data_IF_811929697999
#
_entry.id   IF_811929697999
#
_cell.length_a   1.000
_cell.length_b   1.000
_cell.length_c   1.000
_cell.angle_alpha   90.00
_cell.angle_beta   90.00
_cell.angle_gamma   90.00
#
_symmetry.space_group_name_H-M   'P 1'
#
loop_
_entity.id
_entity.type
_entity.pdbx_description
1 polymer ?
#
# COMPACT_ATOMS: atom_id res chain seq x y z
N UNK A 1 -20.15 -0.05 13.32
CA UNK A 1 -18.54 0.59 13.54
C UNK A 1 -17.63 -0.46 14.08
N UNK A 2 -16.68 -0.96 13.93
CA UNK A 2 -15.78 -1.73 15.06
C UNK A 2 -14.30 -1.30 15.01
N UNK A 3 -14.02 -0.76 16.07
CA UNK A 3 -12.30 -0.63 16.74
C UNK A 3 -11.64 -1.60 16.42
N UNK A 4 -10.46 -1.69 16.13
CA UNK A 4 -9.60 -2.75 16.02
C UNK A 4 -8.00 -2.38 16.99
N UNK A 5 -7.39 -3.23 18.33
CA UNK A 5 -6.56 -3.16 18.72
C UNK A 5 -5.16 -4.44 18.69
N UNK A 6 -4.26 -3.85 18.17
CA UNK A 6 -3.08 -4.85 17.73
C UNK A 6 -2.14 -4.55 18.78
N UNK A 7 -1.94 -5.49 19.69
CA UNK A 7 -0.59 -4.78 21.23
C UNK A 7 -0.10 -6.59 20.78
N UNK A 8 1.34 -5.85 19.96
CA UNK A 8 2.28 -6.50 20.15
C UNK A 8 1.96 -8.05 19.35
N UNK A 9 1.48 -7.74 18.62
CA UNK A 9 0.94 -9.32 17.89
C UNK A 9 2.59 -9.71 16.90
N UNK A 10 2.21 -10.86 17.19
CA UNK A 10 3.11 -11.68 16.56
C UNK A 10 2.44 -13.03 15.56
N UNK A 11 3.37 -13.35 14.59
CA UNK A 11 3.00 -15.03 14.41
C UNK A 11 4.76 -15.94 14.11
N UNK A 12 4.54 -16.54 14.28
CA UNK A 12 6.12 -17.71 14.14
C UNK A 12 4.86 -18.95 13.46
N UNK A 13 5.75 -19.99 12.39
CA UNK A 13 5.52 -20.99 11.96
C UNK A 13 6.98 -21.91 12.56
N UNK A 14 6.38 -22.72 13.56
CA UNK A 14 7.80 -22.96 13.87
C UNK A 14 8.68 -22.16 14.72
N UNK A 15 9.98 -22.41 13.93
CA UNK A 15 11.55 -21.53 13.92
C UNK A 15 11.60 -20.13 13.37
N UNK A 16 10.24 -20.06 12.32
CA UNK A 16 10.55 -19.06 11.20
C UNK A 16 9.24 -17.68 11.75
N UNK A 17 9.70 -16.84 12.61
CA UNK A 17 8.85 -15.65 12.44
C UNK A 17 8.43 -14.80 11.39
N UNK A 18 7.18 -15.02 11.51
CA UNK A 18 6.67 -13.95 9.86
C UNK A 18 6.22 -12.69 10.56
N UNK A 19 5.97 -12.58 11.82
CA UNK A 19 5.41 -10.98 12.27
C UNK A 19 5.58 -11.32 13.93
N UNK A 20 6.59 -9.81 13.94
CA UNK A 20 6.47 -9.66 15.39
C UNK A 20 5.98 -8.09 15.49
N UNK A 21 5.98 -8.28 16.93
CA UNK A 21 5.66 -6.75 17.88
C UNK A 21 4.50 -5.84 16.98
N UNK A 22 3.63 -6.42 16.47
CA UNK A 22 2.32 -5.43 15.78
C UNK A 22 1.90 -5.01 16.37
N UNK A 23 1.74 -3.26 16.79
CA UNK A 23 0.95 -2.75 17.39
C UNK A 23 0.07 -1.84 16.34
N UNK A 24 -0.77 -1.50 16.69
CA UNK A 24 -1.38 -1.17 15.53
C UNK A 24 -3.34 -0.94 16.08
N UNK A 25 -3.72 0.29 16.42
CA UNK A 25 -4.78 0.82 16.04
C UNK A 25 -5.75 1.37 14.93
N UNK A 26 -6.70 0.74 14.41
CA UNK A 26 -7.55 0.61 13.59
C UNK A 26 -9.19 1.23 14.15
N UNK A 27 -9.10 2.95 13.59
CA UNK A 27 -10.30 3.48 14.41
C UNK A 27 -11.69 2.90 12.94
N UNK A 28 -12.62 3.02 14.35
CA UNK A 28 -14.16 3.07 13.68
C UNK A 28 -14.46 3.50 12.30
N UNK A 29 -15.04 2.85 11.38
CA UNK A 29 -15.23 3.13 9.80
C UNK A 29 -13.99 3.62 9.23
N UNK A 30 -12.80 3.39 9.63
CA UNK A 30 -11.47 3.42 8.66
C UNK A 30 -11.05 2.71 6.99
N UNK A 31 -10.31 3.16 6.71
CA UNK A 31 -10.52 2.28 5.32
C UNK A 31 -8.51 2.12 5.87
N UNK A 32 -8.28 1.54 6.07
CA UNK A 32 -6.54 1.04 6.25
C UNK A 32 -6.31 -0.22 5.19
N UNK A 33 -4.95 0.47 4.65
CA UNK A 33 -4.55 -0.32 3.57
C UNK A 33 -2.90 -1.33 4.03
N UNK A 34 -2.95 -2.39 3.82
CA UNK A 34 -1.46 -3.13 4.02
C UNK A 34 -0.66 -3.10 3.02
N UNK A 35 0.30 -2.83 2.99
CA UNK A 35 1.30 -2.58 1.93
C UNK A 35 2.80 -3.51 2.23
N UNK A 36 3.66 -3.78 1.32
CA UNK A 36 4.83 -4.33 1.56
C UNK A 36 5.18 -5.27 0.07
N UNK A 37 6.43 -5.82 0.53
CA UNK A 37 6.81 -6.71 -0.24
C UNK A 37 6.40 -7.97 -0.17
N UNK A 38 6.88 -9.16 -1.28
CA UNK A 38 6.02 -10.30 -0.69
C UNK A 38 6.77 -11.40 -0.11
N UNK A 39 5.83 -12.18 0.84
CA UNK A 39 6.54 -12.61 2.19
C UNK A 39 6.72 -12.15 3.57
N UNK A 40 6.25 -10.33 3.29
CA UNK A 40 6.58 -9.62 4.97
C UNK A 40 4.94 -9.48 5.39
N UNK A 41 4.25 -10.74 5.48
CA UNK A 41 3.40 -11.17 6.12
C UNK A 41 1.78 -10.23 6.26
N UNK A 42 1.51 -9.37 5.21
CA UNK A 42 0.17 -8.88 5.27
C UNK A 42 -0.83 -9.62 4.75
N UNK A 43 -0.90 -10.79 4.11
CA UNK A 43 -1.97 -11.96 4.10
C UNK A 43 -1.81 -12.76 5.24
N UNK A 44 -0.97 -13.09 6.29
CA UNK A 44 -0.90 -13.60 7.33
C UNK A 44 -1.55 -12.96 8.34
N UNK A 45 -1.26 -11.23 8.44
CA UNK A 45 -1.79 -10.69 9.80
C UNK A 45 -3.38 -10.07 9.21
N UNK A 46 -3.72 -9.94 8.17
CA UNK A 46 -5.52 -10.41 7.54
C UNK A 46 -5.87 -11.46 7.82
N UNK A 47 -5.40 -12.81 7.80
CA UNK A 47 -6.23 -13.79 7.94
C UNK A 47 -6.14 -14.45 9.72
N UNK A 48 -5.20 -14.12 10.53
CA UNK A 48 -5.05 -13.59 11.74
C UNK A 48 -6.38 -12.52 12.30
N UNK A 49 -6.29 -11.72 11.52
CA UNK A 49 -7.74 -10.56 12.17
C UNK A 49 -9.31 -11.73 11.89
N UNK A 50 -9.01 -12.17 10.47
CA UNK A 50 -10.38 -12.82 10.12
C UNK A 50 -10.07 -14.20 11.21
N UNK A 51 -9.70 -14.36 12.24
CA UNK A 51 -9.44 -15.86 12.46
C UNK A 51 -9.13 -17.18 11.81
N UNK A 52 -8.72 -16.68 10.71
CA UNK A 52 -8.09 -18.27 10.05
C UNK A 52 -6.89 -18.53 10.21
N UNK A 53 -5.99 -17.60 10.79
CA UNK A 53 -4.56 -17.84 11.20
C UNK A 53 -4.76 -17.79 12.72
N UNK A 54 -3.66 -18.65 13.57
CA UNK A 54 -4.12 -18.62 14.74
C UNK A 54 -2.69 -17.57 15.01
N UNK A 55 -2.76 -16.51 16.23
CA UNK A 55 -1.79 -15.51 16.89
C UNK A 55 -1.04 -15.91 17.85
N UNK A 56 0.43 -16.40 17.22
CA UNK A 56 1.26 -16.85 17.95
C UNK A 56 1.82 -16.32 19.23
N UNK A 57 1.90 -14.67 19.51
CA UNK A 57 1.87 -13.79 20.72
C UNK A 57 1.05 -12.56 20.74
N UNK A 58 1.12 -11.75 21.60
CA UNK A 58 0.14 -10.52 21.67
C UNK A 58 -1.58 -10.72 21.77
N UNK A 59 -2.21 -9.44 21.55
CA UNK A 59 -3.50 -9.56 21.66
C UNK A 59 -3.91 -9.25 20.59
N UNK A 60 -5.01 -9.35 19.95
CA UNK A 60 -6.28 -9.02 18.95
C UNK A 60 -7.29 -8.56 19.67
N UNK A 61 -7.92 -7.42 19.86
CA UNK A 61 -8.99 -6.86 20.19
C UNK A 61 -10.25 -6.21 19.37
N UNK A 62 -11.65 -6.73 19.14
CA UNK A 62 -12.16 -5.50 18.20
C UNK A 62 -13.19 -5.20 19.34
N UNK A 63 -13.94 -3.95 18.80
CA UNK A 63 -14.71 -3.44 20.10
C UNK A 63 -14.14 -3.77 21.47
N UNK A 64 -13.19 -3.72 21.97
CA UNK A 64 -12.80 -4.15 23.07
C UNK A 64 -12.91 -5.29 23.89
N UNK A 65 -13.63 -6.57 22.93
CA UNK A 65 -12.99 -7.69 23.04
C UNK A 65 -12.10 -8.87 22.32
N UNK A 66 -11.71 -9.10 23.22
CA UNK A 66 -10.23 -10.30 22.72
C UNK A 66 -10.33 -11.43 21.81
N UNK A 67 -10.20 -11.45 20.54
CA UNK A 67 -10.70 -12.14 19.52
C UNK A 67 -9.29 -13.78 19.74
N UNK A 68 -8.26 -13.72 20.40
CA UNK A 68 -7.70 -14.68 19.67
C UNK A 68 -7.77 -16.18 19.80
N UNK A 69 -8.49 -16.30 20.47
CA UNK A 69 -9.47 -17.82 20.51
C UNK A 69 -10.98 -17.98 19.76
N UNK A 70 -11.25 -16.70 19.51
CA UNK A 70 -12.80 -16.21 18.86
C UNK A 70 -12.70 -17.24 17.93
N UNK A 71 -13.87 -18.14 16.94
CA UNK A 71 -13.84 -18.28 16.06
C UNK A 71 -14.50 -17.63 14.60
N UNK A 72 -14.01 -17.57 13.49
CA UNK A 72 -14.06 -16.63 12.78
C UNK A 72 -15.61 -16.43 12.26
N UNK A 73 -16.54 -17.33 12.56
CA UNK A 73 -17.84 -16.99 12.35
C UNK A 73 -18.59 -15.99 13.21
N UNK A 74 -17.43 -15.55 14.62
CA UNK A 74 -18.29 -15.18 15.52
C UNK A 74 -17.62 -13.78 15.70
N UNK A 75 -16.63 -13.56 14.98
CA UNK A 75 -15.63 -12.58 15.16
C UNK A 75 -16.40 -10.73 14.51
N UNK A 76 -17.42 -11.15 13.94
CA UNK A 76 -18.28 -10.10 12.95
C UNK A 76 -17.85 -9.63 12.16
N UNK A 77 -17.06 -10.24 11.06
CA UNK A 77 -16.12 -9.94 10.07
C UNK A 77 -16.30 -10.78 8.94
N UNK A 78 -16.34 -10.37 7.60
CA UNK A 78 -16.22 -10.83 6.15
C UNK A 78 -15.10 -10.63 6.02
N UNK A 79 -14.83 -11.53 4.54
CA UNK A 79 -13.61 -11.69 4.28
C UNK A 79 -14.11 -12.19 2.32
N UNK A 80 -13.04 -11.13 1.60
CA UNK A 80 -13.20 -11.63 -0.01
C UNK A 80 -11.96 -12.28 -0.20
N UNK A 81 -11.87 -13.03 -0.90
CA UNK A 81 -10.52 -13.58 -1.17
C UNK A 81 -9.89 -13.62 -2.48
N UNK A 82 -8.49 -13.68 -2.46
CA UNK A 82 -7.60 -13.22 -3.88
C UNK A 82 -8.55 -13.92 -5.29
N UNK A 83 -9.15 -15.36 -4.89
CA UNK A 83 -9.35 -16.30 -5.86
C UNK A 83 -11.34 -16.35 -5.94
N UNK A 84 -11.68 -15.25 -5.29
CA UNK A 84 -13.21 -15.11 -5.33
C UNK A 84 -13.93 -16.00 -4.42
N UNK A 85 -13.55 -17.20 -4.51
CA UNK A 85 -13.83 -18.43 -3.67
C UNK A 85 -15.43 -18.85 -4.08
N UNK A 86 -16.11 -18.57 -5.30
CA UNK A 86 -17.25 -18.66 -5.65
C UNK A 86 -17.71 -20.25 -5.74
N UNK A 87 -19.01 -20.52 -4.79
CA UNK A 87 -19.37 -21.92 -5.55
C UNK A 87 -20.14 -21.72 -7.28
N UNK A 88 -19.03 -22.74 -7.53
CA UNK A 88 -19.51 -22.88 -8.95
C UNK A 88 -20.59 -23.21 -9.89
N UNK A 89 -21.30 -24.11 -8.63
CA UNK A 89 -22.68 -25.05 -9.66
C UNK A 89 -23.54 -24.03 -8.25
N UNK A 90 -23.81 -23.08 -7.89
CA UNK A 90 -25.21 -21.89 -7.03
C UNK A 90 -24.69 -20.34 -7.96
N UNK A 91 -26.35 -20.37 -8.39
CA UNK A 91 -25.99 -18.53 -8.86
C UNK A 91 -25.58 -17.92 -8.06
N UNK A 92 -25.61 -16.63 -8.89
CA UNK A 92 -25.23 -15.24 -8.32
C UNK A 92 -26.45 -15.21 -6.91
N UNK A 93 -27.43 -15.12 -6.72
CA UNK A 93 -28.74 -15.49 -5.83
C UNK A 93 -27.91 -16.05 -4.68
N UNK A 94 -27.93 -17.44 -5.07
CA UNK A 94 -27.42 -18.72 -4.17
C UNK A 94 -26.18 -18.35 -3.61
N UNK A 95 -25.22 -18.04 -4.51
CA UNK A 95 -23.87 -17.65 -3.82
C UNK A 95 -24.09 -16.73 -2.71
N UNK A 96 -24.45 -15.49 -2.61
CA UNK A 96 -24.76 -14.44 -1.63
C UNK A 96 -26.24 -15.09 -0.61
N UNK A 97 -26.73 -15.83 -1.18
CA UNK A 97 -27.75 -16.37 -0.13
C UNK A 97 -27.18 -17.19 1.12
N UNK A 98 -26.16 -17.68 0.41
CA UNK A 98 -25.54 -19.06 1.06
C UNK A 98 -25.44 -19.08 2.54
N UNK A 99 -24.67 -17.97 3.06
CA UNK A 99 -24.06 -17.63 4.49
C UNK A 99 -25.43 -17.01 5.43
N UNK A 100 -26.12 -16.51 4.78
CA UNK A 100 -27.56 -16.57 5.70
C UNK A 100 -28.24 -17.53 5.56
N UNK A 101 -28.61 -18.42 4.76
CA UNK A 101 -28.86 -20.03 4.48
C UNK A 101 -28.49 -20.83 6.12
N UNK A 102 -27.51 -21.04 5.74
CA UNK A 102 -26.25 -21.94 6.86
C UNK A 102 -27.33 -21.21 8.30
N UNK A 103 -27.01 -19.98 8.01
CA UNK A 103 -27.33 -19.17 9.76
C UNK A 103 -28.42 -19.43 10.50
N UNK A 104 -29.38 -19.64 9.34
CA UNK A 104 -30.88 -20.19 9.65
C UNK A 104 -31.53 -18.78 9.28
N UNK A 105 -31.59 -17.90 9.07
CA UNK A 105 -32.52 -16.89 8.86
C UNK A 105 -33.79 -16.93 8.10
N UNK A 106 -34.54 -16.04 8.14
CA UNK A 106 -35.85 -16.03 7.47
C UNK A 106 -35.66 -16.28 5.96
N UNK A 107 -36.48 -16.71 5.06
CA UNK A 107 -36.57 -16.66 3.99
C UNK A 107 -36.56 -14.96 3.12
N UNK A 108 -37.42 -13.86 3.99
CA UNK A 108 -37.79 -13.16 3.97
C UNK A 108 -36.20 -12.14 3.81
N UNK A 109 -35.74 -12.57 4.93
CA UNK A 109 -34.79 -11.37 5.68
C UNK A 109 -33.30 -11.59 4.57
N UNK A 110 -33.66 -12.91 3.94
CA UNK A 110 -32.38 -13.60 2.96
C UNK A 110 -32.66 -12.89 1.73
N UNK A 111 -33.93 -12.87 1.23
CA UNK A 111 -34.52 -12.14 0.08
C UNK A 111 -34.50 -10.66 0.07
N UNK A 112 -34.61 -9.76 1.14
CA UNK A 112 -34.10 -8.85 1.49
C UNK A 112 -32.63 -8.14 1.47
N UNK A 113 -31.77 -8.96 2.23
CA UNK A 113 -30.31 -8.79 2.04
C UNK A 113 -29.89 -9.10 0.96
N UNK A 114 -30.05 -10.19 -0.15
CA UNK A 114 -29.63 -10.14 -1.29
C UNK A 114 -30.17 -8.84 -2.05
N UNK A 115 -31.36 -8.49 -2.13
CA UNK A 115 -31.71 -7.42 -3.20
C UNK A 115 -31.15 -6.34 -2.89
N UNK A 116 -30.55 -5.97 -1.47
CA UNK A 116 -30.04 -4.42 -1.22
C UNK A 116 -28.33 -4.66 -1.48
N UNK A 117 -28.00 -6.16 -1.54
CA UNK A 117 -26.44 -6.13 -2.02
C UNK A 117 -26.43 -6.39 -3.28
N UNK A 118 -27.49 -6.72 -4.21
CA UNK A 118 -27.63 -6.87 -5.52
C UNK A 118 -27.70 -5.39 -5.98
N UNK A 119 -28.20 -4.52 -5.70
CA UNK A 119 -28.91 -3.35 -5.89
C UNK A 119 -27.64 -2.56 -5.85
N UNK A 120 -26.61 -2.18 -4.57
CA UNK A 120 -25.37 -2.03 -3.91
C UNK A 120 -24.35 -1.69 -5.45
N UNK A 121 -24.31 -3.08 -5.61
CA UNK A 121 -23.10 -3.61 -6.44
C UNK A 121 -23.62 -3.76 -8.12
N UNK A 122 -24.93 -3.45 -8.44
CA UNK A 122 -24.99 -3.32 -9.67
C UNK A 122 -25.07 -5.09 -10.48
N UNK A 123 -25.63 -5.88 -9.22
CA UNK A 123 -26.06 -7.12 -10.05
C UNK A 123 -27.23 -7.68 -10.38
N UNK A 124 -28.08 -7.14 -10.46
CA UNK A 124 -30.00 -7.46 -10.48
C UNK A 124 -29.85 -8.52 -11.73
N UNK A 125 -29.25 -7.73 -13.21
CA UNK A 125 -29.30 -8.83 -14.23
C UNK A 125 -29.03 -10.02 -14.02
N UNK A 126 -27.86 -10.35 -13.42
CA UNK A 126 -26.96 -11.50 -13.40
C UNK A 126 -27.48 -12.65 -11.82
N UNK A 127 -28.46 -11.99 -11.51
CA UNK A 127 -28.73 -12.78 -9.96
C UNK A 127 -29.10 -14.29 -10.25
N UNK A 128 -29.93 -14.80 -11.15
CA UNK A 128 -30.03 -16.08 -11.94
C UNK A 128 -28.65 -16.54 -12.73
N UNK A 129 -27.85 -16.24 -12.68
CA UNK A 129 -26.78 -16.77 -13.82
C UNK A 129 -25.76 -17.37 -12.46
N UNK A 130 -24.93 -17.99 -13.19
CA UNK A 130 -24.10 -19.28 -12.78
C UNK A 130 -22.62 -18.27 -12.66
N UNK A 131 -21.59 -18.45 -12.16
CA UNK A 131 -20.19 -18.28 -12.01
C UNK A 131 -19.66 -17.66 -13.61
N UNK A 132 -19.34 -19.06 -14.33
CA UNK A 132 -19.15 -19.65 -15.51
C UNK A 132 -19.62 -18.31 -16.71
N UNK A 133 -20.58 -17.92 -16.02
CA UNK A 133 -21.61 -17.07 -17.42
C UNK A 133 -21.00 -15.55 -16.95
N UNK A 134 -20.30 -15.22 -15.73
CA UNK A 134 -20.01 -13.80 -15.47
C UNK A 134 -18.29 -13.36 -16.04
N UNK A 135 -18.23 -11.99 -16.16
CA UNK A 135 -16.89 -11.77 -16.25
C UNK A 135 -16.50 -11.88 -15.25
N UNK A 136 -15.15 -11.35 -15.32
CA UNK A 136 -14.21 -11.01 -13.87
C UNK A 136 -14.33 -10.09 -12.71
N UNK A 137 -15.02 -9.07 -13.34
CA UNK A 137 -15.73 -8.04 -12.25
C UNK A 137 -16.78 -8.18 -11.78
N UNK A 138 -18.01 -8.75 -12.76
CA UNK A 138 -18.91 -9.41 -12.05
C UNK A 138 -18.79 -10.86 -10.99
N UNK A 139 -17.98 -11.27 -11.33
CA UNK A 139 -17.40 -12.26 -9.99
C UNK A 139 -17.18 -12.10 -8.70
N UNK A 140 -16.03 -10.59 -9.21
CA UNK A 140 -15.56 -10.15 -8.02
C UNK A 140 -16.55 -9.38 -6.97
N UNK A 141 -17.51 -8.41 -7.67
CA UNK A 141 -19.04 -8.60 -7.44
C UNK A 141 -20.04 -9.34 -6.46
N UNK A 142 -19.99 -10.30 -7.10
CA UNK A 142 -20.67 -11.33 -6.20
C UNK A 142 -19.82 -11.63 -5.22
N UNK A 143 -18.60 -11.95 -5.36
CA UNK A 143 -17.40 -12.53 -3.92
C UNK A 143 -17.65 -11.02 -2.82
N UNK A 144 -17.91 -9.81 -2.52
CA UNK A 144 -17.77 -8.53 -2.22
C UNK A 144 -19.59 -9.15 -1.77
N UNK A 145 -20.87 -8.99 -2.75
CA UNK A 145 -21.98 -9.21 -2.68
C UNK A 145 -22.24 -10.57 -1.15
N UNK A 146 -21.53 -11.60 -1.13
CA UNK A 146 -21.37 -12.42 -0.53
C UNK A 146 -20.95 -11.92 1.29
N UNK A 147 -20.67 -11.32 1.12
CA UNK A 147 -19.55 -10.65 2.18
C UNK A 147 -20.66 -9.58 2.95
N UNK A 148 -20.99 -8.77 1.87
CA UNK A 148 -21.76 -7.31 2.21
C UNK A 148 -23.08 -8.06 2.87
N UNK A 149 -24.02 -9.08 2.65
CA UNK A 149 -24.97 -9.46 2.69
C UNK A 149 -24.98 -10.41 4.45
N UNK A 150 -24.14 -10.35 5.12
CA UNK A 150 -23.31 -10.67 6.38
C UNK A 150 -23.46 -9.55 7.34
N UNK A 151 -23.87 -7.80 7.02
CA UNK A 151 -23.76 -7.00 7.74
C UNK A 151 -22.42 -6.58 8.54
N UNK A 152 -21.15 -6.88 8.18
CA UNK A 152 -20.24 -7.32 8.73
C UNK A 152 -19.74 -5.76 9.47
N UNK A 153 -19.10 -5.53 10.03
CA UNK A 153 -18.38 -5.04 11.06
C UNK A 153 -17.01 -4.75 10.32
N UNK A 154 -16.17 -5.68 10.49
CA UNK A 154 -15.16 -5.35 9.75
C UNK A 154 -15.17 -6.19 8.27
N UNK A 155 -14.84 -5.75 7.47
CA UNK A 155 -14.53 -5.89 5.75
C UNK A 155 -13.24 -6.27 5.53
N UNK A 156 -12.78 -7.72 5.17
CA UNK A 156 -11.31 -7.86 5.05
C UNK A 156 -11.30 -8.05 3.31
N UNK A 157 -10.17 -7.67 2.93
CA UNK A 157 -9.57 -7.34 1.40
C UNK A 157 -8.46 -8.13 1.22
N UNK A 158 -8.04 -9.28 0.85
CA UNK A 158 -6.69 -9.96 0.57
C UNK A 158 -6.51 -9.91 -1.04
N UNK A 159 -6.05 -8.95 -1.64
CA UNK A 159 -5.76 -8.95 -2.71
C UNK A 159 -6.79 -9.02 -4.13
N UNK A 160 -7.64 -8.12 -4.25
CA UNK A 160 -9.05 -8.58 -4.34
C UNK A 160 -8.83 -7.98 -6.04
N UNK A 161 -7.85 -7.22 -6.63
CA UNK A 161 -7.75 -6.81 -7.74
C UNK A 161 -6.80 -7.68 -8.41
N UNK A 162 -6.13 -8.35 -8.15
CA UNK A 162 -4.44 -8.92 -8.55
C UNK A 162 -4.66 -9.72 -9.70
N UNK A 163 -6.04 -10.76 -9.91
CA UNK A 163 -6.56 -11.46 -10.78
C UNK A 163 -7.62 -10.48 -12.00
N UNK A 164 -7.00 -8.99 -11.94
CA UNK A 164 -7.87 -8.37 -12.91
C UNK A 164 -7.10 -7.82 -14.34
N UNK A 165 -7.58 -7.32 -15.45
CA UNK A 165 -6.70 -6.65 -16.17
C UNK A 165 -6.82 -5.69 -16.53
N UNK A 166 -6.03 -4.87 -16.48
CA UNK A 166 -5.51 -3.05 -16.24
C UNK A 166 -6.69 -2.16 -16.15
N UNK A 167 -7.91 -2.56 -17.37
CA UNK A 167 -8.54 -1.65 -17.33
C UNK A 167 -9.83 -2.01 -16.33
N UNK A 168 -10.05 -3.33 -16.01
CA UNK A 168 -11.04 -3.84 -15.38
C UNK A 168 -10.72 -3.50 -14.01
N UNK A 169 -9.02 -3.41 -13.99
CA UNK A 169 -8.88 -3.21 -12.41
C UNK A 169 -9.01 -1.81 -11.59
N UNK A 170 -8.85 -0.81 -12.78
CA UNK A 170 -9.06 0.92 -12.18
C UNK A 170 -10.65 0.99 -12.00
N UNK A 171 -11.48 0.20 -12.72
CA UNK A 171 -13.20 0.34 -13.10
C UNK A 171 -13.27 -0.35 -11.09
N UNK A 172 -13.26 -1.58 -11.02
CA UNK A 172 -13.51 -2.04 -10.04
C UNK A 172 -12.70 -1.29 -8.62
N UNK A 173 -11.62 -1.10 -8.49
CA UNK A 173 -11.05 0.26 -7.44
C UNK A 173 -12.13 1.16 -7.40
N UNK A 174 -12.56 2.09 -8.09
CA UNK A 174 -13.21 2.88 -8.20
C UNK A 174 -15.16 2.37 -7.76
N UNK A 175 -15.59 1.17 -7.78
CA UNK A 175 -16.18 0.90 -7.09
C UNK A 175 -16.17 -0.08 -5.61
N UNK A 176 -15.04 -0.11 -5.58
CA UNK A 176 -14.54 -0.24 -3.90
C UNK A 176 -14.58 0.85 -3.01
N UNK A 177 -13.97 2.33 -3.60
CA UNK A 177 -13.97 3.56 -2.85
C UNK A 177 -15.43 4.12 -2.77
N UNK A 178 -16.48 3.79 -3.91
CA UNK A 178 -17.71 4.09 -3.53
C UNK A 178 -18.42 3.39 -2.29
N UNK A 179 -18.26 1.77 -2.43
CA UNK A 179 -18.73 1.34 -1.42
C UNK A 179 -18.43 1.44 -0.38
N UNK A 180 -17.01 2.10 0.22
CA UNK A 180 -16.62 2.63 1.36
C UNK A 180 -17.75 3.42 1.80
N UNK A 181 -17.65 4.40 1.04
CA UNK A 181 -18.33 6.22 1.06
C UNK A 181 -19.90 5.30 1.30
N UNK A 182 -20.58 4.25 0.76
CA UNK A 182 -22.03 3.93 0.93
C UNK A 182 -22.20 2.81 2.18
N UNK A 183 -20.67 2.36 2.70
CA UNK A 183 -20.60 1.91 3.96
C UNK A 183 -20.00 2.69 5.08
N UNK A 184 -20.05 3.70 5.57
CA UNK A 184 -19.31 4.88 6.26
C UNK A 184 -19.05 4.26 7.47
N UNK A 185 -19.87 3.50 8.25
CA UNK A 185 -19.92 2.54 9.56
C UNK A 185 -19.42 1.09 9.48
N UNK A 186 -18.75 0.92 8.17
CA UNK A 186 -17.84 -0.90 8.21
C UNK A 186 -16.24 -0.03 8.27
N UNK A 187 -15.69 -0.43 9.05
CA UNK A 187 -14.27 -1.01 8.72
C UNK A 187 -13.63 -1.74 8.22
N UNK A 188 -12.77 -0.93 7.18
CA UNK A 188 -12.36 -1.74 6.16
C UNK A 188 -11.01 -2.09 5.69
N UNK A 189 -10.29 -3.36 5.97
CA UNK A 189 -9.15 -3.57 5.75
C UNK A 189 -8.59 -4.60 4.48
N UNK A 190 -7.89 -3.46 3.52
CA UNK A 190 -7.36 -4.16 2.15
C UNK A 190 -5.61 -4.55 2.10
N UNK A 191 -5.62 -5.78 1.57
CA UNK A 191 -4.15 -5.99 1.06
C UNK A 191 -4.08 -6.16 -0.29
N UNK A 192 -2.71 -4.92 -0.44
CA UNK A 192 -2.47 -5.11 -2.15
C UNK A 192 -0.92 -4.69 -2.31
N UNK A 193 -0.18 -5.24 -3.06
CA UNK A 193 0.98 -4.94 -3.50
C UNK A 193 1.02 -3.94 -4.52
N UNK A 194 0.06 -3.11 -4.98
CA UNK A 194 -0.24 -2.41 -6.24
C UNK A 194 -0.62 -0.96 -5.16
N UNK A 195 0.29 -0.24 -5.38
CA UNK A 195 0.59 1.10 -4.53
C UNK A 195 -0.59 2.12 -4.83
N UNK A 196 -1.09 1.98 -6.54
CA UNK A 196 -2.28 2.76 -6.85
C UNK A 196 -3.27 2.96 -5.99
N UNK A 197 -3.50 1.27 -5.60
CA UNK A 197 -4.63 0.93 -4.86
C UNK A 197 -4.42 1.71 -3.25
N UNK A 198 -3.68 1.34 -2.91
CA UNK A 198 -3.13 2.06 -1.69
C UNK A 198 -3.31 3.60 -1.22
N UNK A 199 -2.71 3.97 -2.47
CA UNK A 199 -2.70 6.00 -2.28
C UNK A 199 -4.10 6.16 -3.12
N UNK A 200 -4.74 5.47 -3.60
CA UNK A 200 -6.21 5.99 -3.97
C UNK A 200 -7.27 5.30 -2.99
N UNK A 201 -7.21 4.31 -2.18
CA UNK A 201 -8.69 3.73 -1.60
C UNK A 201 -7.96 4.11 0.17
N UNK A 202 -7.00 3.91 0.19
CA UNK A 202 -6.69 4.37 2.06
C UNK A 202 -6.98 5.31 2.53
N UNK A 203 -7.46 5.62 3.79
CA UNK A 203 -7.02 6.82 5.27
C UNK A 203 -5.96 7.05 5.44
N UNK A 204 -5.32 5.52 5.86
CA UNK A 204 -4.08 5.15 6.14
C UNK A 204 -3.34 3.93 5.70
N UNK A 205 -2.35 4.07 5.53
CA UNK A 205 -1.11 3.26 4.57
C UNK A 205 -0.48 2.62 5.74
N UNK A 206 -0.62 1.08 6.47
CA UNK A 206 0.78 0.46 6.85
C UNK A 206 1.60 -0.34 5.85
N UNK A 207 2.55 0.25 6.28
CA UNK A 207 3.52 -0.44 5.47
C UNK A 207 4.73 -1.45 6.53
N UNK A 208 4.46 -2.73 5.93
CA UNK A 208 5.09 -3.80 6.66
C UNK A 208 6.11 -4.12 6.32
N UNK A 209 6.82 -3.88 6.66
CA UNK A 209 8.36 -4.89 6.34
C UNK A 209 9.51 -5.76 7.68
N UNK A 210 10.21 -6.55 7.13
CA UNK A 210 11.09 -7.19 7.96
C UNK A 210 10.57 -8.06 9.08
N UNK A 211 9.31 -8.17 9.22
CA UNK A 211 8.00 -8.68 9.93
C UNK A 211 7.48 -7.86 10.78
N UNK A 212 7.54 -6.65 10.54
CA UNK A 212 6.96 -5.18 11.25
C UNK A 212 6.34 -4.50 10.92
N UNK A 213 6.08 -3.09 11.48
CA UNK A 213 5.40 -2.01 10.79
C UNK A 213 6.76 -0.89 10.78
N UNK A 214 6.88 -0.43 9.29
CA UNK A 214 7.97 0.54 9.14
C UNK A 214 7.84 1.87 9.19
N UNK A 215 6.21 2.10 8.44
CA UNK A 215 5.41 3.18 8.88
C UNK A 215 3.84 3.48 8.96
N UNK A 216 3.31 4.27 9.45
CA UNK A 216 1.57 4.58 9.63
C UNK A 216 1.45 5.45 9.38
N UNK A 217 0.60 5.91 7.79
CA UNK A 217 -0.24 7.48 8.12
C UNK A 217 -0.89 7.23 7.07
N UNK A 218 -1.05 8.45 6.64
CA UNK A 218 -1.46 9.40 5.56
C UNK A 218 -1.11 8.93 4.05
N UNK A 219 -1.45 8.31 3.26
CA UNK A 219 -1.50 7.90 1.38
C UNK A 219 -0.06 9.35 0.78
N UNK A 220 -0.11 10.58 1.13
CA UNK A 220 0.94 11.69 1.19
C UNK A 220 1.86 11.75 2.29
N UNK A 221 1.03 11.42 3.34
CA UNK A 221 2.36 11.58 4.32
C UNK A 221 3.60 10.54 4.02
N UNK A 222 3.02 9.60 3.86
CA UNK A 222 3.92 8.37 3.18
C UNK A 222 4.92 8.81 2.68
N UNK A 223 4.58 9.56 1.36
CA UNK A 223 5.23 9.71 0.13
C UNK A 223 5.84 11.19 0.19
N UNK A 224 5.60 12.31 1.17
CA UNK A 224 6.53 13.53 1.35
C UNK A 224 7.10 13.12 2.10
N UNK A 225 7.08 12.60 3.48
CA UNK A 225 7.87 12.70 4.72
C UNK A 225 8.03 10.59 4.87
N UNK A 226 8.87 10.14 4.26
CA UNK A 226 9.07 8.91 4.19
C UNK A 226 9.86 8.72 5.92
N UNK A 227 9.95 7.54 6.75
CA UNK A 227 10.57 7.71 7.78
C UNK A 227 11.35 7.08 7.57
N UNK A 228 12.25 5.83 6.67
CA UNK A 228 13.04 5.38 6.53
C UNK A 228 13.29 5.24 5.00
N UNK A 229 14.64 4.99 4.52
CA UNK A 229 14.46 5.02 3.10
C UNK A 229 14.12 3.39 2.39
N UNK A 230 13.75 2.49 3.53
CA UNK A 230 12.47 1.33 2.19
C UNK A 230 11.26 2.10 2.22
N UNK A 231 10.60 3.09 3.14
CA UNK A 231 9.82 3.30 2.85
C UNK A 231 9.57 4.45 1.95
N UNK A 232 10.84 5.26 1.76
CA UNK A 232 10.53 6.01 0.79
C UNK A 232 11.40 5.39 -0.86
N UNK A 233 11.86 4.70 -0.82
CA UNK A 233 11.96 3.75 -1.90
C UNK A 233 11.01 2.65 -2.43
N UNK A 234 10.22 2.18 -1.06
CA UNK A 234 9.08 1.33 -1.11
C UNK A 234 7.64 1.83 -2.08
N UNK A 235 7.60 3.17 -1.47
CA UNK A 235 6.33 4.27 -1.88
C UNK A 235 6.79 5.55 -2.77
N UNK A 236 5.78 5.38 -3.98
CA UNK A 236 6.10 6.05 -5.14
C UNK A 236 6.79 4.81 -6.20
N UNK A 237 6.65 5.31 -8.04
CA UNK A 237 7.17 4.41 -9.13
C UNK A 237 6.91 5.37 -9.97
N UNK A 238 8.55 5.65 -10.53
CA UNK A 238 9.59 4.65 -10.23
C UNK A 238 10.07 4.66 -8.50
N UNK A 239 10.86 4.59 -8.00
CA UNK A 239 11.46 4.72 -6.78
C UNK A 239 12.45 5.32 -6.63
N UNK A 240 12.27 6.26 -5.49
CA UNK A 240 12.98 7.11 -4.82
C UNK A 240 14.53 7.28 -5.65
N UNK A 241 15.41 7.45 -5.45
CA UNK A 241 16.91 7.69 -5.90
C UNK A 241 17.77 7.99 -4.95
N UNK A 242 18.64 6.98 -4.26
CA UNK A 242 19.10 7.32 -3.14
C UNK A 242 20.51 7.82 -3.29
N UNK A 243 21.20 8.74 -3.30
CA UNK A 243 22.92 9.39 -3.28
C UNK A 243 23.65 9.30 -2.22
N UNK A 244 24.30 8.87 -2.04
CA UNK A 244 25.55 8.78 -0.57
C UNK A 244 26.67 10.14 -0.75
N UNK A 245 26.73 10.44 0.58
CA UNK A 245 27.51 11.70 0.81
C UNK A 245 27.41 11.82 1.95
N UNK A 246 27.77 13.31 2.39
CA UNK A 246 28.65 13.77 3.64
C UNK A 246 28.04 15.12 4.38
N UNK A 247 27.59 15.17 5.68
CA UNK A 247 26.90 17.32 5.40
C UNK A 247 27.78 17.73 5.56
N UNK A 248 28.01 18.69 4.91
CA UNK A 248 28.88 19.87 4.87
C UNK A 248 28.86 21.06 5.25
N UNK A 249 27.67 21.53 5.74
CA UNK A 249 26.88 22.67 6.11
C UNK A 249 25.97 22.18 6.87
N UNK A 250 25.63 22.63 8.07
CA UNK A 250 24.41 22.25 9.14
C UNK A 250 23.72 23.97 9.52
N UNK A 251 22.22 24.04 9.83
CA UNK A 251 21.50 24.76 10.04
C UNK A 251 20.00 24.61 9.77
N UNK A 252 19.36 25.69 9.29
CA UNK A 252 18.15 25.73 8.88
C UNK A 252 17.92 25.21 7.27
N UNK A 253 19.19 25.20 6.64
CA UNK A 253 19.50 24.17 5.13
C UNK A 253 20.65 23.18 5.55
N UNK A 254 20.66 22.27 4.81
CA UNK A 254 21.76 21.08 4.97
C UNK A 254 22.35 21.51 4.06
N UNK A 255 23.95 21.04 3.71
CA UNK A 255 24.36 20.81 2.22
C UNK A 255 25.22 20.10 2.78
N UNK A 256 24.89 19.14 1.52
CA UNK A 256 25.81 17.60 1.35
C UNK A 256 26.32 17.29 0.33
N UNK A 257 28.01 17.57 0.29
CA UNK A 257 29.21 16.91 -0.66
C UNK A 257 29.05 15.42 -0.83
N UNK A 258 28.23 15.14 -1.86
CA UNK A 258 27.99 13.68 -2.80
C UNK A 258 29.71 13.24 -3.41
N UNK A 259 29.34 11.71 -2.86
CA UNK A 259 30.50 11.27 -3.30
C UNK A 259 31.18 10.87 -4.35
N UNK A 260 30.07 11.33 -5.14
CA UNK A 260 29.75 10.73 -6.96
C UNK A 260 30.28 12.56 -7.72
N UNK A 261 30.82 13.30 -6.72
CA UNK A 261 30.80 14.57 -6.85
C UNK A 261 29.45 15.72 -6.95
N UNK A 262 29.74 17.09 -6.81
CA UNK A 262 28.34 17.86 -6.77
C UNK A 262 27.75 18.14 -5.24
N UNK A 263 26.96 18.91 -5.19
CA UNK A 263 26.49 19.28 -3.78
C UNK A 263 24.93 19.24 -3.92
N UNK A 264 24.62 18.81 -3.01
CA UNK A 264 23.13 19.21 -3.02
C UNK A 264 22.48 19.88 -1.73
N UNK A 265 21.25 20.44 -1.48
CA UNK A 265 20.69 21.49 -0.41
C UNK A 265 19.78 20.50 -0.48
N UNK A 266 19.66 20.61 1.03
CA UNK A 266 17.78 19.79 1.73
C UNK A 266 17.78 20.99 2.44
N UNK A 267 16.02 21.45 2.94
CA UNK A 267 15.33 22.30 3.56
C UNK A 267 15.33 21.26 4.72
N UNK A 268 15.97 20.12 5.07
CA UNK A 268 15.63 19.37 6.40
C UNK A 268 16.56 19.73 7.30
N UNK A 269 16.44 20.40 8.46
CA UNK A 269 17.41 20.80 9.22
C UNK A 269 18.48 19.84 9.87
N UNK A 270 19.89 20.76 10.60
CA UNK A 270 20.73 19.67 10.99
C UNK A 270 21.16 20.65 12.16
N UNK A 271 21.81 19.58 12.92
CA UNK A 271 22.55 20.31 14.51
C UNK A 271 23.88 20.67 13.83
N UNK A 272 24.82 21.49 14.84
CA UNK A 272 26.36 21.49 14.15
C UNK A 272 27.05 19.85 14.34
N UNK A 273 26.78 19.07 15.41
CA UNK A 273 26.97 18.01 15.88
C UNK A 273 26.99 17.24 14.25
N UNK A 274 26.20 17.76 13.59
CA UNK A 274 26.06 16.42 12.08
C UNK A 274 27.29 16.69 10.94
N UNK A 275 27.53 17.80 11.30
CA UNK A 275 29.05 18.33 10.38
C UNK A 275 29.59 17.10 10.70
N UNK A 276 29.59 16.98 8.92
CA UNK A 276 31.10 15.44 8.94
C UNK A 276 30.37 13.99 8.75
N UNK A 277 28.83 13.99 9.11
CA UNK A 277 27.91 12.99 9.46
C UNK A 277 27.65 12.22 7.83
N UNK A 278 28.21 10.24 7.64
CA UNK A 278 27.35 10.25 6.59
C UNK A 278 25.68 10.15 6.37
N UNK A 279 25.61 10.35 5.27
CA UNK A 279 24.19 10.72 4.89
C UNK A 279 23.69 9.69 3.52
N UNK A 280 22.59 9.15 3.12
CA UNK A 280 22.05 9.36 1.77
C UNK A 280 21.10 10.41 1.81
N UNK A 281 21.00 11.33 0.69
CA UNK A 281 19.89 11.85 0.03
C UNK A 281 18.91 11.42 -0.78
N UNK A 282 17.85 11.47 -0.51
CA UNK A 282 16.79 10.88 -1.28
C UNK A 282 16.01 11.72 -2.34
N UNK A 283 15.98 11.46 -3.72
CA UNK A 283 15.17 12.62 -4.26
C UNK A 283 14.55 11.76 -4.97
N UNK A 284 13.28 12.20 -5.63
CA UNK A 284 12.43 11.44 -6.48
C UNK A 284 12.14 11.65 -7.42
N UNK A 285 12.00 10.70 -8.66
CA UNK A 285 12.28 10.55 -9.98
C UNK A 285 11.59 11.81 -10.92
N UNK A 286 10.93 12.33 -10.26
CA UNK A 286 9.75 13.47 -11.03
C UNK A 286 10.18 15.08 -10.10
N UNK A 287 11.23 14.88 -9.21
CA UNK A 287 11.49 15.96 -8.43
C UNK A 287 13.32 15.83 -9.04
N UNK A 288 13.77 15.56 -10.27
CA UNK A 288 14.77 16.25 -10.71
C UNK A 288 14.63 16.44 -12.08
N UNK A 289 15.49 17.98 -11.96
CA UNK A 289 15.49 18.52 -13.23
C UNK A 289 17.08 18.52 -13.73
N UNK A 290 17.04 18.33 -15.30
CA UNK A 290 18.17 18.80 -16.12
C UNK A 290 18.46 20.03 -15.99
N UNK A 291 19.75 20.25 -15.44
CA UNK A 291 20.72 21.47 -15.49
C UNK A 291 21.53 21.82 -16.67
N UNK A 292 21.88 22.54 -16.43
CA UNK A 292 23.38 23.22 -17.64
C UNK A 292 24.90 23.74 -16.48
N UNK A 293 24.33 23.80 -15.66
CA UNK A 293 24.91 24.02 -14.18
C UNK A 293 25.70 23.09 -13.60
N UNK A 294 25.69 23.52 -12.24
CA UNK A 294 26.46 22.52 -10.56
C UNK A 294 25.13 21.56 -10.81
N UNK A 295 24.79 20.20 -10.26
CA UNK A 295 23.69 19.56 -10.16
C UNK A 295 24.49 18.31 -8.98
N UNK A 296 23.34 17.65 -8.71
CA UNK A 296 23.49 16.38 -7.75
C UNK A 296 24.34 15.10 -8.23
N UNK A 297 24.33 14.73 -9.70
CA UNK A 297 24.49 14.17 -10.50
C UNK A 297 24.42 14.39 -12.05
N UNK A 298 25.63 13.36 -12.53
CA UNK A 298 25.54 13.59 -13.85
C UNK A 298 26.12 11.94 -14.61
N UNK A 299 25.79 12.04 -15.25
CA UNK A 299 25.60 10.36 -16.06
C UNK A 299 25.01 10.56 -17.17
N UNK A 300 25.52 9.03 -17.83
CA UNK A 300 25.13 9.11 -19.23
C UNK A 300 24.21 8.38 -19.36
N UNK A 301 22.85 8.58 -20.32
CA UNK A 301 21.71 7.93 -20.20
C UNK A 301 21.69 6.80 -20.92
N UNK A 302 21.05 5.58 -20.30
CA UNK A 302 21.21 4.03 -21.33
C UNK A 302 20.27 4.29 -21.55
N UNK A 303 18.82 4.52 -21.11
CA UNK A 303 17.57 4.23 -21.71
C UNK A 303 16.91 5.42 -21.82
N UNK A 304 15.91 5.39 -22.69
CA UNK A 304 15.03 6.54 -22.53
C UNK A 304 13.74 5.79 -22.99
N UNK A 305 12.70 6.05 -22.11
CA UNK A 305 11.54 5.17 -22.05
C UNK A 305 10.43 6.68 -22.08
N UNK A 306 9.63 6.85 -23.66
CA UNK A 306 8.81 8.18 -23.80
C UNK A 306 7.65 7.73 -23.83
N UNK A 307 7.06 7.62 -22.58
CA UNK A 307 5.45 7.08 -22.47
C UNK A 307 4.55 8.69 -22.94
N UNK A 308 4.94 9.49 -23.43
CA UNK A 308 3.67 10.79 -23.91
C UNK A 308 3.61 11.07 -23.06
N UNK A 309 3.04 11.10 -22.05
CA UNK A 309 2.57 12.44 -20.70
C UNK A 309 4.16 12.47 -20.36
N UNK A 310 5.04 11.58 -19.86
CA UNK A 310 6.60 11.40 -19.59
C UNK A 310 6.96 10.83 -20.21
N UNK A 311 8.72 11.44 -19.95
CA UNK A 311 9.65 10.44 -19.86
C UNK A 311 10.38 10.07 -19.11
N UNK A 312 11.01 9.03 -18.88
CA UNK A 312 12.13 8.29 -17.59
C UNK A 312 13.32 8.25 -18.53
N UNK A 313 14.14 8.53 -18.10
CA UNK A 313 15.41 8.75 -18.55
C UNK A 313 16.35 7.41 -17.32
N UNK A 314 17.10 6.40 -17.53
CA UNK A 314 17.68 5.58 -16.83
C UNK A 314 19.19 6.00 -17.46
N UNK A 315 19.85 6.14 -16.07
CA UNK A 315 21.23 6.49 -16.21
C UNK A 315 22.19 5.22 -15.75
N UNK A 316 23.50 4.88 -16.76
CA UNK A 316 24.24 3.64 -16.78
C UNK A 316 24.99 4.34 -15.08
N UNK A 317 24.94 2.90 -14.44
CA UNK A 317 25.61 2.53 -13.41
C UNK A 317 26.82 1.91 -13.63
N UNK A 318 27.98 2.13 -12.80
CA UNK A 318 29.09 1.33 -12.53
C UNK A 318 28.64 0.55 -11.34
N UNK A 319 29.12 -1.08 -11.67
CA UNK A 319 29.50 -2.26 -11.03
C UNK A 319 28.46 -2.32 -10.10
N UNK A 320 26.78 -1.79 -10.78
CA UNK A 320 25.43 -3.04 -10.07
C UNK A 320 25.23 -2.30 -9.20
N UNK A 321 25.35 -0.85 -8.89
CA UNK A 321 24.37 0.02 -7.64
C UNK A 321 23.14 0.57 -8.80
N UNK A 322 22.10 0.99 -7.80
CA UNK A 322 20.85 1.03 -8.93
C UNK A 322 20.54 2.45 -9.58
N UNK A 323 19.92 1.43 -10.79
CA UNK A 323 20.06 3.03 -11.77
C UNK A 323 19.58 3.95 -11.11
N UNK A 324 20.12 5.47 -11.11
CA UNK A 324 19.37 6.28 -11.46
C UNK A 324 18.20 6.72 -12.52
N UNK A 325 17.39 7.10 -11.97
CA UNK A 325 16.14 7.54 -13.01
C UNK A 325 15.24 8.72 -12.69
N UNK A 326 15.93 9.61 -14.06
CA UNK A 326 14.64 11.05 -14.03
C UNK A 326 13.31 10.87 -14.53
N UNK A 327 12.61 11.53 -14.15
CA UNK A 327 11.01 11.14 -14.78
C UNK A 327 10.71 13.07 -15.64
N UNK A 328 10.71 13.24 -16.37
CA UNK A 328 10.71 14.78 -16.92
C UNK A 328 9.29 14.51 -17.59
N UNK A 329 8.56 15.70 -17.58
CA UNK A 329 6.88 16.03 -17.94
C UNK A 329 7.42 15.60 -19.48
N UNK A 330 5.80 15.60 -20.29
CA UNK A 330 5.77 15.75 -21.74
C UNK A 330 7.14 14.25 -22.42
N UNK A 331 7.81 14.92 -24.01
CA UNK A 331 8.60 13.66 -24.60
C UNK A 331 9.53 14.72 -24.85
N UNK A 332 10.67 13.82 -24.63
CA UNK A 332 12.07 13.93 -24.53
C UNK A 332 13.05 12.94 -25.51
N UNK A 333 13.33 13.07 -26.84
CA UNK A 333 13.72 11.99 -27.38
C UNK A 333 15.12 12.52 -27.85
N UNK A 334 15.84 11.55 -28.18
CA UNK A 334 17.56 11.78 -28.39
C UNK A 334 18.35 12.06 -27.41
N UNK A 335 18.11 11.65 -25.94
CA UNK A 335 18.66 11.73 -24.99
C UNK A 335 19.84 11.08 -24.86
N UNK A 336 19.63 9.27 -25.18
CA UNK A 336 20.32 8.22 -25.16
C UNK A 336 21.68 8.32 -25.86
N UNK A 337 22.72 8.12 -24.93
CA UNK A 337 23.86 8.36 -24.90
C UNK A 337 24.71 9.88 -24.74
N UNK A 338 23.83 10.46 -24.59
CA UNK A 338 24.41 11.95 -23.81
C UNK A 338 24.80 12.15 -22.37
N UNK A 339 25.60 12.60 -21.71
CA UNK A 339 25.62 13.06 -20.66
C UNK A 339 24.42 14.27 -20.26
N UNK A 340 24.03 14.16 -19.12
CA UNK A 340 23.13 14.76 -18.68
C UNK A 340 23.45 15.33 -16.97
N UNK A 341 23.16 16.04 -16.53
CA UNK A 341 23.34 16.68 -14.95
C UNK A 341 22.07 17.17 -14.85
N UNK A 342 21.92 16.36 -13.38
CA UNK A 342 20.29 16.11 -12.83
C UNK A 342 20.61 17.32 -11.43
N UNK A 343 19.71 18.04 -11.15
CA UNK A 343 19.17 19.03 -9.77
C UNK A 343 18.56 18.80 -9.56
N UNK A 344 17.81 19.02 -8.17
CA UNK A 344 16.31 19.31 -7.22
C UNK A 344 16.21 20.60 -6.58
N UNK A 345 15.14 20.75 -6.48
CA UNK A 345 15.28 22.42 -5.29
C UNK A 345 14.93 21.58 -4.20
N UNK A 346 15.52 22.38 -2.99
CA UNK A 346 15.84 21.64 -1.80
C UNK A 346 14.69 21.63 -0.85
N UNK A 347 13.92 21.64 -1.11
CA UNK A 347 12.61 21.38 -0.09
C UNK A 347 11.75 20.04 -0.73
N UNK A 348 12.34 19.36 -2.24
CA UNK A 348 12.46 17.91 -2.84
C UNK A 348 13.94 16.82 -2.45
N UNK A 349 14.93 17.22 -1.72
CA UNK A 349 15.67 16.51 -1.61
C UNK A 349 15.70 15.95 0.56
N UNK A 350 15.46 14.66 0.36
CA UNK A 350 15.37 14.24 1.71
C UNK A 350 16.67 13.89 1.86
N UNK A 351 17.62 13.32 3.55
CA UNK A 351 18.21 13.45 4.27
C UNK A 351 17.83 11.89 5.15
N UNK A 352 18.58 10.84 4.80
CA UNK A 352 18.47 9.81 6.30
C UNK A 352 20.27 9.70 6.23
N UNK A 353 19.95 9.33 7.73
CA UNK A 353 21.10 8.80 8.27
C UNK A 353 21.18 7.39 9.02
N UNK A 354 22.31 6.32 8.90
CA UNK A 354 21.64 5.02 9.31
C UNK A 354 19.92 4.46 8.77
N UNK A 355 19.99 4.86 7.50
CA UNK A 355 18.61 4.41 7.05
C UNK A 355 17.45 5.20 7.23
N UNK A 356 17.92 5.87 8.79
CA UNK A 356 16.29 6.83 9.04
C UNK A 356 16.42 8.25 8.52
N UNK A 357 14.95 8.83 8.62
CA UNK A 357 15.19 9.87 7.91
C UNK A 357 15.35 11.01 9.36
N UNK A 358 16.24 12.32 8.87
CA UNK A 358 16.03 13.37 10.10
C UNK A 358 15.48 13.96 10.39
N UNK A 359 13.93 13.65 9.61
CA UNK A 359 12.64 14.77 9.96
C UNK A 359 12.32 13.65 11.55
N UNK A 360 12.75 12.39 11.38
CA UNK A 360 12.31 11.59 12.42
C UNK A 360 13.35 11.43 13.84
N UNK A 361 14.83 12.01 13.94
CA UNK A 361 15.42 11.67 14.77
C UNK A 361 15.15 11.75 15.94
N UNK A 362 14.21 12.41 16.34
CA UNK A 362 13.93 12.55 17.91
C UNK A 362 12.58 12.15 18.11
N UNK A 363 11.64 11.15 17.39
CA UNK A 363 10.89 10.44 17.45
C UNK A 363 10.71 8.72 17.77
#
# INVERSE_FOLDING_TARGET
>A
MAELNLTGVAKSYGAVDVLSDIDLEIEKGEFIVFVGPSGCGKSTLLRMIAGLEKITGGTLEIDGEVMNDVPPAQRGVAMVFQTYALYPHMTVRDNMAFALKIAGKPAAEIDAAVANAARILQLDPYLDRLPKALSGGQRQRVAIGRAIVRDPKVFLFDEPLSNLDAALRVATRIEIAQLNEKMPDTTMIYVTHDQVEAMTLASRIVVLAGGGIAQVGAPLELYERPRNEFVAQFIGSPAMNLFAGEIAGTGAETVIRLDAGGVARSTVPTRPEDEGRRVNIGVRPEDLEVTGGEGIYTGAVEIVEALGEVTLLYFETDGGEASVIAKLPGIHTGQRGRSVTLTAAPDKVHVFADGVSLLYRDA
#
